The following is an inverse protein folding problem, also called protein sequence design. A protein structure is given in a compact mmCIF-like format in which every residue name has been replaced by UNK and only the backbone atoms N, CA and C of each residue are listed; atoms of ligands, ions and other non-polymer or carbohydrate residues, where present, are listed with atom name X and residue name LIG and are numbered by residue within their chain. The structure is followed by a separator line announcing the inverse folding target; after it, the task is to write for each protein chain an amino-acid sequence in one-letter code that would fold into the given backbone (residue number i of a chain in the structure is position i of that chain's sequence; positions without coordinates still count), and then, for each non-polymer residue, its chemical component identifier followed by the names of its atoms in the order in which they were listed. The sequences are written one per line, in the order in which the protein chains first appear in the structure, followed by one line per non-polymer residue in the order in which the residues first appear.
data_IF_764632842738
#
_entry.id   IF_764632842738
#
_cell.length_a   1.000
_cell.length_b   1.000
_cell.length_c   1.000
_cell.angle_alpha   90.00
_cell.angle_beta   90.00
_cell.angle_gamma   90.00
#
_symmetry.space_group_name_H-M   'P 1'
#
loop_
_entity.id
_entity.type
_entity.pdbx_description
1 polymer ?
#
# COMPACT_ATOMS: atom_id res chain seq x y z
N UNK A 1 37.86 13.78 -17.83
CA UNK A 1 37.33 11.68 -17.29
C UNK A 1 36.28 11.82 -16.05
N UNK A 2 35.54 13.34 -16.04
CA UNK A 2 34.82 13.16 -14.51
C UNK A 2 33.37 13.58 -14.80
N UNK A 3 32.85 13.31 -15.90
CA UNK A 3 31.27 13.68 -16.21
C UNK A 3 30.79 12.21 -16.12
N UNK A 4 31.30 11.33 -17.27
CA UNK A 4 30.77 9.96 -17.17
C UNK A 4 30.19 9.65 -15.97
N UNK A 5 31.12 9.58 -14.70
CA UNK A 5 31.24 9.10 -13.45
C UNK A 5 29.82 9.75 -12.64
N UNK A 6 29.76 11.03 -12.87
CA UNK A 6 28.85 11.89 -11.83
C UNK A 6 27.57 11.51 -12.85
N UNK A 7 27.46 11.57 -13.96
CA UNK A 7 25.62 10.94 -14.61
C UNK A 7 25.61 9.98 -14.33
N UNK A 8 26.51 8.62 -14.51
CA UNK A 8 26.21 7.16 -13.67
C UNK A 8 25.42 7.36 -12.60
N UNK A 9 26.11 8.08 -11.33
CA UNK A 9 25.85 8.15 -9.90
C UNK A 9 24.52 8.53 -10.02
N UNK A 10 23.69 10.15 -10.51
CA UNK A 10 22.64 10.23 -10.85
C UNK A 10 21.92 8.61 -10.89
N UNK A 11 21.52 8.19 -11.79
CA UNK A 11 20.73 7.17 -12.48
C UNK A 11 20.88 6.00 -11.52
N UNK A 12 22.05 5.64 -10.74
CA UNK A 12 21.95 4.59 -9.88
C UNK A 12 20.98 5.13 -8.76
N UNK A 13 21.50 6.31 -8.31
CA UNK A 13 20.52 6.65 -6.90
C UNK A 13 19.45 6.96 -7.62
N UNK A 14 18.41 7.19 -8.70
CA UNK A 14 17.33 7.30 -8.69
C UNK A 14 16.49 5.55 -9.19
N UNK A 15 18.06 4.95 -9.50
CA UNK A 15 16.96 3.58 -9.76
C UNK A 15 17.07 3.08 -7.70
N UNK A 16 17.75 3.13 -7.16
CA UNK A 16 17.81 2.67 -5.72
C UNK A 16 17.11 3.09 -5.08
N UNK A 17 16.79 4.74 -5.43
CA UNK A 17 15.22 5.40 -4.80
C UNK A 17 14.13 4.81 -5.13
N UNK A 18 13.79 3.93 -6.42
CA UNK A 18 12.64 3.40 -6.66
C UNK A 18 12.73 1.63 -6.09
N UNK A 19 13.78 1.24 -6.18
CA UNK A 19 13.83 0.10 -5.51
C UNK A 19 13.43 0.21 -4.32
N UNK A 20 13.91 1.14 -3.40
CA UNK A 20 13.96 1.25 -1.88
C UNK A 20 12.07 1.19 -1.72
N UNK A 21 11.61 1.73 -2.38
CA UNK A 21 9.94 2.26 -2.60
C UNK A 21 9.60 1.14 -2.62
N UNK A 22 9.51 -0.40 -3.30
CA UNK A 22 8.99 -0.99 -4.09
C UNK A 22 9.24 -2.00 -3.52
N UNK A 23 10.82 -2.65 -2.48
CA UNK A 23 11.14 -3.73 -2.10
C UNK A 23 9.67 -4.05 -1.12
N UNK A 24 9.60 -3.40 -0.20
CA UNK A 24 8.37 -3.57 0.96
C UNK A 24 7.68 -2.45 0.85
N UNK A 25 6.70 -2.09 0.11
CA UNK A 25 5.62 -0.95 -0.98
C UNK A 25 4.81 -1.05 0.67
N UNK A 26 4.65 0.01 1.38
CA UNK A 26 4.18 0.43 2.50
C UNK A 26 3.07 1.65 1.71
N UNK A 27 1.79 1.79 1.98
CA UNK A 27 1.26 3.20 1.44
C UNK A 27 0.36 3.32 2.59
N UNK A 28 -0.04 5.01 3.15
CA UNK A 28 -0.55 5.51 3.82
C UNK A 28 -2.07 5.43 3.88
N UNK A 29 -2.13 5.12 2.28
CA UNK A 29 -3.57 5.03 1.93
C UNK A 29 -4.05 5.22 0.77
N UNK A 30 -5.34 5.51 0.28
CA UNK A 30 -5.81 6.21 -0.55
C UNK A 30 -5.93 7.46 -1.04
N UNK A 31 -5.50 8.12 -1.98
CA UNK A 31 -5.18 9.65 -2.03
C UNK A 31 -6.18 10.40 -3.14
N UNK A 32 -7.16 11.33 -3.29
CA UNK A 32 -7.58 12.00 -4.42
C UNK A 32 -6.62 12.86 -4.69
N UNK A 33 -5.81 13.99 -3.73
CA UNK A 33 -4.77 15.11 -3.88
C UNK A 33 -3.49 14.52 -3.08
N UNK A 34 -2.48 15.01 -3.90
CA UNK A 34 -1.89 15.04 -2.41
C UNK A 34 -1.73 15.99 -1.25
N UNK A 35 -1.23 14.44 0.05
CA UNK A 35 -0.97 15.16 1.30
C UNK A 35 -0.46 16.91 1.81
N UNK A 36 -0.76 17.18 2.77
CA UNK A 36 -0.32 18.79 2.66
C UNK A 36 0.98 17.96 3.86
N UNK A 37 1.96 18.50 3.24
CA UNK A 37 3.52 17.98 3.86
C UNK A 37 3.90 16.59 4.06
N UNK A 38 3.91 15.87 3.12
CA UNK A 38 4.08 14.50 3.47
C UNK A 38 5.48 14.66 3.78
N UNK A 39 5.85 13.43 4.59
CA UNK A 39 7.55 12.88 5.16
C UNK A 39 8.33 11.94 3.91
N UNK A 40 9.47 11.92 4.23
CA UNK A 40 9.96 11.55 3.47
C UNK A 40 9.68 10.06 3.26
N UNK A 41 9.81 9.53 2.01
CA UNK A 41 9.31 7.81 1.94
C UNK A 41 8.10 7.75 1.90
N UNK A 42 6.98 8.45 2.51
CA UNK A 42 5.79 8.06 2.99
C UNK A 42 4.89 7.90 0.88
N UNK A 43 4.40 7.17 0.77
CA UNK A 43 3.44 6.72 -0.44
C UNK A 43 1.54 6.30 0.03
N UNK A 44 1.50 6.62 -0.98
CA UNK A 44 -0.12 6.67 -1.56
C UNK A 44 -0.70 6.09 -2.65
N UNK A 45 -1.46 5.16 -2.51
CA UNK A 45 -2.28 4.80 -3.77
C UNK A 45 -3.11 6.02 -4.10
N UNK A 46 -2.92 6.46 -5.51
CA UNK A 46 -3.24 7.51 -6.41
C UNK A 46 -5.18 6.88 -6.57
N UNK A 47 -6.15 7.60 -6.44
CA UNK A 47 -7.31 7.13 -6.56
C UNK A 47 -7.75 7.28 -8.03
N UNK A 48 -8.64 6.85 -8.30
CA UNK A 48 -9.66 6.61 -9.41
C UNK A 48 -10.29 7.80 -10.10
N UNK A 49 -10.38 9.15 -9.13
CA UNK A 49 -10.64 10.32 -9.60
C UNK A 49 -9.60 11.05 -9.27
N UNK A 50 -8.55 11.16 -9.33
CA UNK A 50 -7.39 12.20 -8.81
C UNK A 50 -7.48 13.72 -9.34
N UNK A 51 -7.19 14.54 -8.48
CA UNK A 51 -6.91 15.77 -9.00
C UNK A 51 -5.54 16.27 -8.63
N UNK A 52 -5.44 17.56 -8.69
CA UNK A 52 -4.05 18.84 -8.82
C UNK A 52 -3.29 18.22 -9.54
N UNK A 53 -1.91 17.60 -8.84
CA UNK A 53 -0.59 16.84 -9.69
C UNK A 53 -0.72 15.21 -9.59
N UNK A 54 -2.13 14.81 -9.05
CA UNK A 54 -2.45 13.23 -9.64
C UNK A 54 -2.94 13.31 -10.66
N UNK A 55 -3.77 14.19 -11.24
CA UNK A 55 -4.98 14.26 -12.12
C UNK A 55 -4.82 13.12 -13.19
N UNK A 56 -3.24 12.84 -13.80
CA UNK A 56 -3.02 11.79 -14.61
C UNK A 56 -2.39 10.36 -14.02
N UNK A 57 -2.46 10.18 -13.13
CA UNK A 57 -1.57 9.24 -12.22
C UNK A 57 -2.43 8.67 -11.53
N UNK A 58 -4.13 8.26 -11.80
CA UNK A 58 -4.60 7.17 -11.28
C UNK A 58 -4.49 6.06 -11.41
N UNK A 59 -4.60 4.99 -9.99
CA UNK A 59 -4.19 3.91 -9.65
C UNK A 59 -2.71 3.50 -9.63
N UNK A 60 -1.86 4.78 -9.55
CA UNK A 60 -0.51 4.44 -9.53
C UNK A 60 -0.07 4.71 -8.23
N UNK A 61 1.27 4.47 -7.91
CA UNK A 61 1.78 4.90 -6.78
C UNK A 61 2.25 6.05 -6.63
N UNK A 62 2.43 7.13 -5.87
CA UNK A 62 2.68 8.17 -5.65
C UNK A 62 3.53 7.94 -4.27
N UNK A 63 5.01 8.24 -4.33
CA UNK A 63 5.70 8.19 -3.06
C UNK A 63 6.13 9.41 -3.69
N UNK A 64 6.23 10.43 -1.76
CA UNK A 64 7.19 11.53 -1.85
C UNK A 64 8.46 11.46 -1.03
N UNK A 65 9.61 11.25 -1.95
CA UNK A 65 10.92 11.46 -1.56
C UNK A 65 11.75 12.31 -2.09
N UNK A 66 12.90 13.68 -1.69
CA UNK A 66 13.64 14.51 -2.37
C UNK A 66 12.79 15.73 -2.69
N UNK A 67 12.08 16.07 -1.95
CA UNK A 67 10.42 17.32 -2.25
C UNK A 67 10.15 17.09 -3.65
N UNK A 68 10.18 16.08 -4.08
CA UNK A 68 8.88 15.56 -4.79
C UNK A 68 8.28 14.39 -4.85
N UNK A 69 6.98 14.21 -5.88
CA UNK A 69 6.39 13.23 -5.96
C UNK A 69 7.12 12.41 -7.18
N UNK A 70 7.29 11.39 -6.43
CA UNK A 70 7.43 9.99 -8.14
C UNK A 70 6.32 8.94 -8.09
N UNK A 71 5.82 8.68 -9.33
CA UNK A 71 4.81 7.99 -9.93
C UNK A 71 5.52 6.90 -10.46
N UNK A 72 4.49 5.49 -9.69
CA UNK A 72 4.83 4.37 -10.12
C UNK A 72 3.83 3.62 -10.31
N UNK A 73 3.95 3.38 -11.89
CA UNK A 73 2.71 2.52 -12.52
C UNK A 73 2.74 0.95 -12.01
N UNK A 74 1.32 0.72 -11.24
CA UNK A 74 2.05 -1.09 -10.65
C UNK A 74 1.73 -2.07 -12.02
N UNK A 75 1.97 -2.56 -11.53
CA UNK A 75 1.76 -4.37 -12.41
C UNK A 75 0.93 -5.48 -11.96
N UNK A 76 0.09 -6.03 -12.58
CA UNK A 76 -0.65 -7.08 -12.09
C UNK A 76 -0.06 -7.88 -11.52
N UNK A 77 -0.57 -7.87 -9.92
CA UNK A 77 0.35 -9.00 -9.17
C UNK A 77 1.74 -8.21 -8.43
N UNK A 78 0.81 -6.81 -7.97
CA UNK A 78 1.64 -5.93 -7.33
C UNK A 78 1.09 -6.30 -6.01
N UNK A 79 1.87 -6.19 -4.70
CA UNK A 79 1.27 -6.07 -3.56
C UNK A 79 1.88 -5.05 -2.59
N UNK A 80 1.18 -4.58 -1.85
CA UNK A 80 1.54 -3.38 -1.09
C UNK A 80 0.75 -3.44 0.54
N UNK A 81 1.52 -3.16 1.55
CA UNK A 81 0.90 -3.10 2.69
C UNK A 81 0.31 -1.51 2.87
N UNK A 82 -1.36 -1.20 3.12
CA UNK A 82 -2.06 -0.22 3.67
C UNK A 82 -1.88 0.11 5.15
N UNK A 83 -1.30 1.21 5.60
CA UNK A 83 -1.40 1.35 6.91
C UNK A 83 -2.99 1.67 7.76
N UNK A 84 -3.29 2.90 6.34
CA UNK A 84 -5.00 3.04 6.92
C UNK A 84 -5.76 1.87 7.56
N UNK A 85 -5.85 0.58 6.90
CA UNK A 85 -6.32 -0.19 7.09
C UNK A 85 -6.22 -1.64 7.49
N UNK A 86 -4.54 -1.95 7.76
CA UNK A 86 -3.72 -2.36 8.11
C UNK A 86 -3.82 -3.86 7.89
N UNK A 87 -3.73 -3.66 5.95
CA UNK A 87 -3.97 -4.96 5.23
C UNK A 87 -3.04 -4.82 3.99
N UNK A 88 -2.77 -6.01 3.49
CA UNK A 88 -2.66 -5.79 1.93
C UNK A 88 -3.23 -5.27 1.15
N UNK A 89 -2.63 -4.72 0.26
CA UNK A 89 -3.56 -4.61 -1.32
C UNK A 89 -3.11 -5.42 -2.28
N UNK A 90 -3.81 -5.68 -3.33
CA UNK A 90 -3.33 -6.46 -4.62
C UNK A 90 -3.60 -5.84 -5.66
N UNK A 91 -2.94 -5.34 -6.91
CA UNK A 91 -3.44 -4.79 -7.98
C UNK A 91 -3.16 -6.33 -8.79
N UNK A 92 -4.39 -5.74 -9.82
CA UNK A 92 -5.03 -6.44 -10.78
C UNK A 92 -5.12 -5.43 -12.13
N UNK A 93 -6.47 -4.95 -12.01
CA UNK A 93 -7.23 -4.13 -13.12
C UNK A 93 -7.40 -2.71 -12.27
N UNK A 94 -7.15 -2.80 -11.05
CA UNK A 94 -7.04 -1.56 -10.23
C UNK A 94 -6.47 -2.47 -8.59
N UNK A 95 -6.76 -1.47 -7.69
CA UNK A 95 -6.47 -1.84 -5.99
C UNK A 95 -7.20 -2.49 -5.57
N UNK A 96 -6.96 -3.62 -5.10
CA UNK A 96 -8.46 -4.02 -4.06
C UNK A 96 -7.40 -4.60 -3.19
N UNK A 97 -8.39 -4.70 -1.69
CA UNK A 97 -8.34 -5.29 -0.53
C UNK A 97 -9.24 -6.49 0.10
N UNK A 98 -9.24 -7.16 0.31
CA UNK A 98 -9.49 -8.36 1.25
C UNK A 98 -10.43 -7.87 1.95
N UNK A 99 -12.26 -8.01 2.64
CA UNK A 99 -13.28 -7.55 3.33
C UNK A 99 -12.98 -7.97 4.30
N UNK A 100 -13.02 -6.59 5.44
CA UNK A 100 -13.22 -7.73 6.25
C UNK A 100 -14.22 -8.92 6.89
N UNK A 101 -13.53 -9.70 7.69
CA UNK A 101 -14.25 -11.25 7.85
C UNK A 101 -15.07 -10.97 9.45
N UNK A 102 -16.35 -10.54 9.24
CA UNK A 102 -16.99 -10.96 10.60
C UNK A 102 -17.08 -11.60 11.35
N UNK A 103 -17.03 -11.63 12.71
CA UNK A 103 -16.70 -12.49 14.16
C UNK A 103 -17.89 -13.06 14.47
N UNK A 104 -18.52 -14.55 14.50
CA UNK A 104 -19.46 -15.19 14.89
C UNK A 104 -20.30 -14.68 16.09
N UNK A 105 -21.35 -14.02 15.23
CA UNK A 105 -22.00 -13.79 16.90
C UNK A 105 -23.31 -14.01 17.22
N UNK A 106 -23.57 -15.63 16.91
CA UNK A 106 -24.55 -16.17 17.07
C UNK A 106 -24.63 -17.93 16.42
N UNK A 107 -25.84 -18.38 16.24
CA UNK A 107 -26.49 -19.72 15.83
C UNK A 107 -27.32 -20.52 16.57
N UNK A 108 -27.78 -21.31 15.81
CA UNK A 108 -28.87 -22.35 16.84
C UNK A 108 -28.16 -23.31 17.63
N UNK A 109 -26.85 -23.33 17.47
CA UNK A 109 -25.93 -24.34 18.67
C UNK A 109 -24.83 -23.29 18.57
N UNK A 110 -24.68 -22.99 19.47
CA UNK A 110 -22.66 -21.74 20.33
C UNK A 110 -22.34 -22.79 20.76
N UNK A 111 -20.86 -23.34 19.89
CA UNK A 111 -19.70 -23.27 20.10
C UNK A 111 -19.03 -23.02 20.94
N UNK A 112 -18.44 -22.68 22.35
CA UNK A 112 -17.34 -21.59 23.17
C UNK A 112 -16.12 -22.07 22.68
N UNK A 113 -15.64 -23.01 22.56
CA UNK A 113 -14.02 -23.38 22.05
C UNK A 113 -14.32 -23.04 20.58
N UNK A 114 -15.08 -23.71 19.88
CA UNK A 114 -14.94 -23.13 18.35
C UNK A 114 -14.84 -21.94 18.13
N UNK A 115 -15.86 -21.00 18.93
CA UNK A 115 -15.68 -19.65 18.85
C UNK A 115 -15.00 -18.91 18.92
N UNK A 116 -13.91 -19.26 19.62
CA UNK A 116 -12.47 -18.54 20.40
C UNK A 116 -11.79 -19.20 19.67
N UNK A 117 -11.53 -20.17 19.02
CA UNK A 117 -10.67 -20.63 18.07
C UNK A 117 -10.83 -19.61 16.79
N UNK A 118 -11.80 -19.69 16.12
CA UNK A 118 -12.39 -18.77 14.99
C UNK A 118 -11.71 -17.28 15.18
N UNK A 119 -12.03 -16.87 16.32
CA UNK A 119 -11.85 -15.47 17.00
C UNK A 119 -10.16 -15.31 16.90
N UNK A 120 -9.31 -16.14 17.65
CA UNK A 120 -8.15 -16.02 17.72
C UNK A 120 -7.41 -16.33 15.95
N UNK A 121 -7.97 -17.33 15.07
CA UNK A 121 -7.44 -17.12 13.68
C UNK A 121 -7.74 -16.33 12.80
N UNK A 122 -9.12 -15.82 13.27
CA UNK A 122 -9.24 -13.93 12.70
C UNK A 122 -8.13 -12.71 13.31
N UNK A 123 -7.76 -12.95 14.26
CA UNK A 123 -6.79 -12.19 14.68
C UNK A 123 -5.46 -12.69 14.22
N UNK A 124 -4.79 -13.73 13.70
CA UNK A 124 -3.94 -13.92 13.64
C UNK A 124 -4.03 -13.48 11.60
N UNK A 125 -4.68 -13.56 10.97
CA UNK A 125 -5.17 -13.51 9.85
C UNK A 125 -4.60 -11.40 9.88
N UNK A 126 -5.24 -10.98 10.81
CA UNK A 126 -4.97 -9.58 10.53
C UNK A 126 -4.40 -9.07 11.03
N UNK A 127 -3.29 -9.68 12.09
CA UNK A 127 -2.26 -9.44 12.74
C UNK A 127 -1.04 -9.49 11.20
N UNK A 128 -0.90 -10.50 10.39
CA UNK A 128 -0.44 -10.79 9.33
C UNK A 128 -0.95 -9.99 7.80
N UNK A 129 -1.48 -8.70 7.98
CA UNK A 129 -2.13 -7.93 6.73
C UNK A 129 -2.75 -8.25 5.89
N UNK A 130 -3.25 -9.86 6.61
CA UNK A 130 -4.34 -10.99 5.13
C UNK A 130 -5.82 -10.38 5.37
N UNK A 131 -6.50 -9.90 6.20
CA UNK A 131 -7.29 -8.98 6.36
C UNK A 131 -7.51 -7.88 7.12
N UNK A 132 -8.54 -6.66 6.83
CA UNK A 132 -8.22 -5.48 7.56
C UNK A 132 -8.77 -5.94 9.40
N UNK A 133 -8.01 -5.01 10.01
CA UNK A 133 -8.10 -5.16 11.57
C UNK A 133 -9.59 -4.59 11.57
N UNK A 134 -10.81 -5.08 11.68
CA UNK A 134 -11.91 -4.81 12.02
C UNK A 134 -12.56 -4.39 13.56
#
# INVERSE_FOLDING_TARGET
MHVAQAQKEIFVNEALVRVDALLQPIVEGIADEPQENPASGECWIVSASPIGVFEDHANELACWQQEQWTFITPRPGMSVFDRNIGANRRFSDGWTSPAPIARPLGGANVDIEARSAIDAILDCLGMAGAVPNT
#
